data_IF_912963618261
#
_entry.id   IF_912963618261
#
_cell.length_a   1.000
_cell.length_b   1.000
_cell.length_c   1.000
_cell.angle_alpha   90.00
_cell.angle_beta   90.00
_cell.angle_gamma   90.00
#
_symmetry.space_group_name_H-M   'P 1'
#
loop_
_entity.id
_entity.type
_entity.pdbx_description
1 polymer ?
#
# COMPACT_ATOMS: atom_id res chain seq x y z
N UNK A 1 -20.19 1.27 -4.42
CA UNK A 1 -19.65 -0.20 -5.39
C UNK A 1 -18.54 -0.71 -4.25
N UNK A 2 -18.57 -2.09 -4.43
CA UNK A 2 -17.60 -3.13 -3.13
C UNK A 2 -15.90 -2.69 -3.68
N UNK A 3 -15.17 -2.68 -2.23
CA UNK A 3 -14.07 -2.18 -2.73
C UNK A 3 -13.60 -3.81 -3.31
N UNK A 4 -12.32 -3.43 -4.16
CA UNK A 4 -11.31 -4.70 -4.54
C UNK A 4 -10.59 -5.57 -3.16
N UNK A 5 -10.76 -6.80 -3.66
CA UNK A 5 -10.73 -8.22 -2.91
C UNK A 5 -9.17 -7.50 -2.29
N UNK A 6 -8.30 -6.79 -2.55
CA UNK A 6 -7.40 -6.25 -1.87
C UNK A 6 -7.16 -5.12 -0.70
N UNK A 7 -8.53 -4.66 -0.69
CA UNK A 7 -9.04 -3.68 0.30
C UNK A 7 -10.00 -3.86 1.22
N UNK A 8 -9.87 -4.49 2.62
CA UNK A 8 -11.53 -4.72 3.47
C UNK A 8 -11.33 -3.39 3.95
N UNK A 9 -12.42 -3.50 5.09
CA UNK A 9 -12.56 -2.92 6.42
C UNK A 9 -11.99 -3.51 7.68
N UNK A 10 -11.34 -3.14 8.02
CA UNK A 10 -10.72 -3.69 9.23
C UNK A 10 -10.87 -2.63 10.90
N UNK A 11 -10.02 -3.16 11.72
CA UNK A 11 -10.49 -2.69 12.99
C UNK A 11 -9.09 -1.61 13.03
N UNK A 12 -9.67 -0.67 12.80
CA UNK A 12 -8.71 0.60 12.81
C UNK A 12 -8.68 1.43 11.80
N UNK A 13 -9.23 1.11 10.85
CA UNK A 13 -9.19 1.29 9.48
C UNK A 13 -8.93 0.31 8.20
N UNK A 14 -9.04 0.87 7.41
CA UNK A 14 -8.64 -0.05 5.61
C UNK A 14 -7.23 -0.76 6.36
N UNK A 15 -7.70 -2.26 5.19
CA UNK A 15 -6.26 -2.88 5.41
C UNK A 15 -6.62 -3.54 4.17
N UNK A 16 -5.27 -3.90 3.46
CA UNK A 16 -4.34 -3.53 2.20
C UNK A 16 -3.76 -4.28 2.10
N UNK A 17 -3.72 -5.32 1.56
CA UNK A 17 -3.28 -6.32 0.79
C UNK A 17 -1.93 -5.93 -0.84
N UNK A 18 -0.88 -6.22 -0.62
CA UNK A 18 0.22 -5.08 -0.99
C UNK A 18 0.97 -6.28 -1.55
N UNK A 19 1.31 -5.85 -3.15
CA UNK A 19 2.63 -6.63 -3.76
C UNK A 19 3.87 -5.72 -4.04
N UNK A 20 5.14 -5.91 -3.05
CA UNK A 20 6.00 -4.67 -3.63
C UNK A 20 6.94 -4.90 -4.72
N UNK A 21 7.08 -4.31 -5.75
CA UNK A 21 8.35 -4.17 -6.60
C UNK A 21 8.98 -3.26 -6.06
N UNK A 22 10.86 -3.34 -5.87
CA UNK A 22 11.37 -2.80 -5.07
C UNK A 22 12.43 -2.21 -6.57
N UNK A 23 13.58 -1.11 -6.62
CA UNK A 23 14.36 -1.07 -7.71
C UNK A 23 13.95 -0.40 -8.70
N UNK A 24 12.90 0.18 -8.72
CA UNK A 24 11.55 0.94 -10.20
C UNK A 24 12.53 2.48 -10.21
N UNK A 25 12.08 2.89 -10.80
CA UNK A 25 12.95 4.15 -11.47
C UNK A 25 12.20 5.21 -10.62
N UNK A 26 10.76 4.84 -10.48
CA UNK A 26 9.93 5.89 -9.72
C UNK A 26 9.06 4.80 -8.88
N UNK A 27 8.45 5.64 -7.15
CA UNK A 27 7.25 4.35 -7.18
C UNK A 27 5.94 5.38 -7.66
N UNK A 28 5.10 3.59 -7.83
CA UNK A 28 3.92 4.12 -8.43
C UNK A 28 2.66 2.80 -8.01
N UNK A 29 1.51 2.96 -8.22
CA UNK A 29 0.59 2.21 -7.66
C UNK A 29 0.19 1.86 -9.47
N UNK A 30 1.03 0.31 -9.74
CA UNK A 30 0.29 -0.12 -10.83
C UNK A 30 -0.85 -0.52 -11.39
N UNK A 31 -1.61 -1.21 -10.22
CA UNK A 31 -2.82 -2.02 -10.51
C UNK A 31 -3.20 -3.10 -9.58
N UNK A 32 -3.99 -4.07 -9.95
CA UNK A 32 -4.09 -5.17 -9.04
C UNK A 32 -3.19 -6.48 -9.71
N UNK A 33 -2.71 -6.91 -9.48
CA UNK A 33 -1.87 -8.43 -9.28
C UNK A 33 -2.17 -9.25 -8.90
N UNK A 34 -2.83 -10.73 -9.26
CA UNK A 34 -2.70 -11.67 -8.59
C UNK A 34 -3.29 -11.20 -7.03
N UNK A 35 -4.15 -10.66 -7.12
CA UNK A 35 -5.19 -10.67 -5.75
C UNK A 35 -4.79 -9.67 -5.06
N UNK A 36 -3.56 -8.57 -5.14
CA UNK A 36 -3.20 -7.50 -4.39
C UNK A 36 -2.88 -6.22 -4.88
N UNK A 37 -3.08 -5.02 -4.36
CA UNK A 37 -2.43 -3.78 -5.13
C UNK A 37 -1.08 -4.07 -5.14
N UNK A 38 -0.75 -4.25 -6.61
CA UNK A 38 0.93 -3.75 -6.98
C UNK A 38 1.06 -2.61 -6.84
N UNK A 39 2.63 -2.65 -6.25
CA UNK A 39 3.29 -1.10 -6.18
C UNK A 39 5.00 -1.25 -6.15
N UNK A 40 5.21 -0.54 -7.15
CA UNK A 40 6.44 -0.15 -7.30
C UNK A 40 6.90 0.77 -7.02
N UNK A 41 8.24 0.70 -6.45
CA UNK A 41 9.25 1.18 -5.11
C UNK A 41 10.60 1.88 -5.65
N UNK A 42 10.93 3.24 -5.55
CA UNK A 42 12.09 3.78 -6.21
C UNK A 42 13.06 3.53 -5.09
N UNK A 43 13.35 2.06 -4.48
CA UNK A 43 13.64 1.98 -3.15
C UNK A 43 15.23 0.55 -3.35
N UNK A 44 16.17 0.34 -2.81
CA UNK A 44 16.65 -1.25 -2.43
C UNK A 44 15.68 -2.02 -2.63
N UNK A 45 16.30 -3.13 -2.22
CA UNK A 45 15.39 -4.43 -2.37
C UNK A 45 16.10 -5.14 -0.61
N UNK A 46 16.15 -3.51 0.04
CA UNK A 46 16.45 -4.06 1.15
C UNK A 46 15.42 -3.71 3.01
N UNK A 47 14.80 -5.06 2.97
CA UNK A 47 13.16 -4.99 3.61
C UNK A 47 13.52 -3.69 4.47
N UNK A 48 14.18 -3.41 5.32
CA UNK A 48 13.81 -1.79 6.27
C UNK A 48 13.61 -0.85 5.16
N UNK A 49 14.41 -0.48 4.23
CA UNK A 49 14.37 0.55 3.53
C UNK A 49 13.08 0.69 2.23
N UNK A 50 12.71 -0.78 1.99
CA UNK A 50 11.61 -0.68 1.23
C UNK A 50 10.13 -0.80 2.02
N UNK A 51 10.40 -0.85 3.28
CA UNK A 51 9.34 -1.08 3.63
C UNK A 51 8.80 0.23 4.46
N UNK A 52 9.95 1.33 4.78
CA UNK A 52 9.75 2.88 5.13
C UNK A 52 9.66 3.27 3.66
N UNK A 53 9.76 3.00 2.82
CA UNK A 53 9.59 3.84 1.75
C UNK A 53 8.26 3.54 1.01
N UNK A 54 7.57 2.01 1.38
CA UNK A 54 6.42 1.74 0.84
C UNK A 54 5.23 2.71 1.83
N UNK A 55 5.44 2.70 3.19
CA UNK A 55 4.87 3.39 4.06
C UNK A 55 4.86 4.87 3.93
N UNK A 56 5.65 5.89 3.56
CA UNK A 56 6.07 6.75 3.53
C UNK A 56 5.43 7.55 1.92
N UNK A 57 4.99 6.41 0.72
CA UNK A 57 4.28 6.77 -0.50
C UNK A 57 3.09 6.36 -0.38
N UNK A 58 2.64 5.60 0.52
CA UNK A 58 1.07 5.61 1.09
C UNK A 58 0.41 6.53 1.91
N UNK A 59 1.13 7.13 2.67
CA UNK A 59 0.64 8.66 3.35
C UNK A 59 0.54 9.55 2.35
N UNK A 60 1.54 9.46 1.87
CA UNK A 60 1.44 10.85 0.42
C UNK A 60 0.38 10.63 -0.15
N UNK A 61 0.25 9.29 -0.67
CA UNK A 61 -0.94 9.42 -1.54
C UNK A 61 -1.74 9.35 -1.11
N UNK A 62 -2.28 8.95 0.00
CA UNK A 62 -4.03 8.74 0.63
C UNK A 62 -3.77 10.51 1.18
N UNK A 63 -3.36 10.92 1.54
CA UNK A 63 -3.13 12.19 2.09
C UNK A 63 -3.49 12.13 3.78
N UNK A 64 -2.62 11.00 4.38
CA UNK A 64 -3.02 10.71 5.52
C UNK A 64 -1.37 11.21 6.74
N UNK A 65 -1.16 11.19 7.83
CA UNK A 65 -0.28 11.17 8.38
C UNK A 65 0.59 9.67 8.54
N UNK A 66 2.13 9.88 8.43
CA UNK A 66 2.87 8.23 8.15
C UNK A 66 2.34 7.88 9.31
N UNK A 67 1.94 8.36 10.53
CA UNK A 67 1.84 7.57 11.66
C UNK A 67 0.58 6.71 11.88
N UNK A 68 -0.44 7.42 10.71
CA UNK A 68 -1.53 6.60 10.30
C UNK A 68 -1.68 5.33 9.57
N UNK A 69 -0.51 5.08 8.89
CA UNK A 69 -0.10 3.90 7.78
C UNK A 69 1.13 3.05 8.64
N UNK A 70 0.45 1.62 8.48
CA UNK A 70 1.23 0.60 9.58
C UNK A 70 1.04 -0.56 8.78
N UNK A 71 2.40 -1.29 9.14
CA UNK A 71 2.92 -2.75 8.71
C UNK A 71 2.29 -3.80 9.34
N UNK A 72 1.17 -4.17 8.90
CA UNK A 72 1.00 -5.46 9.80
C UNK A 72 1.47 -7.18 9.69
N UNK A 73 1.91 -7.18 8.57
CA UNK A 73 2.54 -8.37 8.20
C UNK A 73 3.22 -8.52 7.02
N UNK A 74 4.27 -9.05 6.50
CA UNK A 74 5.53 -9.38 5.57
C UNK A 74 6.14 -8.35 5.69
N UNK A 75 7.12 -8.11 7.01
CA UNK A 75 8.17 -6.83 7.12
C UNK A 75 9.55 -7.89 6.27
N UNK A 76 9.36 -8.88 5.51
CA UNK A 76 10.53 -9.85 4.67
C UNK A 76 9.58 -9.98 3.18
N UNK A 77 10.25 -10.19 2.39
CA UNK A 77 9.49 -10.32 1.04
C UNK A 77 8.39 -9.19 0.58
N UNK A 78 7.70 -9.90 -0.67
CA UNK A 78 7.21 -8.53 -1.60
C UNK A 78 5.60 -8.89 -1.48
N UNK A 79 5.22 -9.37 -0.35
CA UNK A 79 3.75 -9.47 0.13
C UNK A 79 3.52 -8.84 1.66
N UNK A 80 2.79 -7.95 1.57
CA UNK A 80 2.82 -7.32 2.50
C UNK A 80 1.39 -6.37 3.12
N UNK A 81 0.83 -6.67 4.05
CA UNK A 81 -0.50 -5.85 4.54
C UNK A 81 -0.46 -4.66 5.50
N UNK A 82 -0.72 -4.14 5.27
CA UNK A 82 -1.12 -2.46 5.54
C UNK A 82 -2.20 -1.87 6.07
N UNK A 83 -2.54 -1.54 7.17
CA UNK A 83 -3.19 -0.72 7.81
C UNK A 83 -3.64 0.88 7.69
N UNK A 84 -4.64 1.82 7.31
CA UNK A 84 -4.82 2.40 6.60
C UNK A 84 -5.68 3.04 7.83
N UNK A 85 -4.81 4.12 9.20
CA UNK A 85 -5.81 4.62 9.94
C UNK A 85 -6.94 5.80 9.44
N UNK A 86 -8.20 5.43 9.57
CA UNK A 86 -9.12 7.19 9.51
C UNK A 86 -9.14 6.73 8.04
N UNK A 87 -9.15 5.57 7.28
CA UNK A 87 -10.14 5.54 5.96
C UNK A 87 -10.84 4.37 5.83
N UNK A 88 -11.65 4.20 4.68
CA UNK A 88 -12.53 3.36 4.65
C UNK A 88 -11.35 2.43 3.44
N UNK A 89 -11.97 1.23 3.76
CA UNK A 89 -11.53 0.38 2.06
C UNK A 89 -12.10 1.00 1.14
N UNK A 90 -13.07 1.54 0.72
CA UNK A 90 -13.69 2.14 -0.43
C UNK A 90 -12.72 3.42 -0.89
N UNK A 91 -12.55 4.80 0.29
CA UNK A 91 -11.78 5.47 0.16
C UNK A 91 -10.15 5.25 -0.19
N UNK A 92 -9.67 4.29 0.63
CA UNK A 92 -8.50 4.34 0.28
C UNK A 92 -8.22 3.44 -0.94
N UNK A 93 -8.83 2.35 -1.58
CA UNK A 93 -8.98 1.72 -2.67
C UNK A 93 -8.73 2.64 -3.96
N UNK A 94 -10.17 3.49 -4.12
CA UNK A 94 -10.12 4.86 -5.02
C UNK A 94 -8.89 5.69 -4.91
N UNK A 95 -8.33 5.94 -4.05
CA UNK A 95 -7.32 6.62 -4.14
C UNK A 95 -5.88 6.12 -4.50
N UNK A 96 -5.83 4.89 -4.02
CA UNK A 96 -4.79 3.92 -5.16
C UNK A 96 -4.69 4.41 -6.54
N UNK A 97 -6.17 3.77 -6.90
CA UNK A 97 -6.73 3.70 -8.09
C UNK A 97 -6.24 4.90 -9.15
N UNK A 98 -6.54 5.60 -8.29
CA UNK A 98 -6.57 7.27 -9.06
C UNK A 98 -5.50 7.60 -9.25
N UNK A 99 -4.47 7.25 -8.32
CA UNK A 99 -3.19 7.15 -8.74
C UNK A 99 -2.41 6.30 -9.46
N UNK A 100 -3.08 5.69 -10.20
CA UNK A 100 -2.09 4.14 -10.99
C UNK A 100 -2.44 4.92 -12.37
N UNK A 101 -1.20 5.02 -12.96
CA UNK A 101 -0.75 5.76 -14.63
C UNK A 101 -0.05 4.50 -15.04
#
# INVERSE_FOLDING_TARGET
MAAPAWARDGAGGAVLEVLVQPRASRSRVVGEHDGRVKIQLAAPPVDGEANAALLAFLAELLGVKRADVALLAGETGRRKRIRITGRTADAAAAALLAGAR
#
